data_IF_898816342042
#
_entry.id   IF_898816342042
#
_cell.length_a   1.000
_cell.length_b   1.000
_cell.length_c   1.000
_cell.angle_alpha   90.00
_cell.angle_beta   90.00
_cell.angle_gamma   90.00
#
_symmetry.space_group_name_H-M   'P 1'
#
loop_
_entity.id
_entity.type
_entity.pdbx_description
1 polymer ?
#
# COMPACT_ATOMS: atom_id res chain seq x y z
N UNK A 1 17.73 -19.44 78.38
CA UNK A 1 17.53 -17.86 77.72
C UNK A 1 18.09 -17.38 76.26
N UNK A 2 19.41 -18.31 75.63
CA UNK A 2 20.06 -18.13 74.42
C UNK A 2 19.41 -18.85 73.13
N UNK A 3 18.85 -19.59 73.93
CA UNK A 3 18.37 -20.72 72.42
C UNK A 3 17.32 -20.07 71.83
N UNK A 4 16.40 -19.78 72.68
CA UNK A 4 15.12 -19.25 71.93
C UNK A 4 15.32 -17.88 70.98
N UNK A 5 16.38 -16.98 71.16
CA UNK A 5 16.59 -15.89 70.05
C UNK A 5 17.42 -16.22 69.23
N UNK A 6 17.71 -17.22 69.36
CA UNK A 6 18.43 -18.00 67.59
C UNK A 6 17.89 -18.66 66.78
N UNK A 7 16.26 -19.34 67.42
CA UNK A 7 15.60 -19.78 66.42
C UNK A 7 14.83 -18.69 66.01
N UNK A 8 14.01 -17.81 66.67
CA UNK A 8 13.37 -16.65 66.07
C UNK A 8 13.93 -16.10 65.17
N UNK A 9 15.57 -15.37 65.03
CA UNK A 9 16.20 -14.91 64.18
C UNK A 9 16.20 -16.01 62.70
N UNK A 10 16.40 -16.62 63.22
CA UNK A 10 16.07 -17.95 61.45
C UNK A 10 14.36 -18.20 60.91
N UNK A 11 13.77 -18.21 61.06
CA UNK A 11 12.64 -18.34 61.26
C UNK A 11 12.49 -16.85 60.32
N UNK A 12 12.69 -15.62 61.06
CA UNK A 12 12.09 -14.58 60.20
C UNK A 12 13.50 -14.05 58.67
N UNK A 13 14.60 -14.47 59.48
CA UNK A 13 15.19 -14.70 58.00
C UNK A 13 14.55 -15.62 56.74
N UNK A 14 14.22 -16.61 57.51
CA UNK A 14 13.49 -17.70 56.17
C UNK A 14 12.07 -17.27 55.97
N UNK A 15 11.47 -16.43 56.25
CA UNK A 15 10.25 -16.03 56.12
C UNK A 15 10.11 -14.48 55.01
N UNK A 16 11.60 -13.58 55.34
CA UNK A 16 12.18 -12.80 54.37
C UNK A 16 12.62 -13.47 53.40
N UNK A 17 13.37 -14.52 53.05
CA UNK A 17 13.99 -14.91 51.66
C UNK A 17 12.45 -15.44 50.69
N UNK A 18 11.31 -16.04 51.31
CA UNK A 18 10.56 -17.18 50.92
C UNK A 18 9.20 -15.89 50.42
N UNK A 19 9.05 -14.31 50.94
CA UNK A 19 8.32 -13.64 50.59
C UNK A 19 9.33 -12.64 49.33
N UNK A 20 10.34 -12.79 49.43
CA UNK A 20 11.28 -12.10 48.21
C UNK A 20 10.86 -12.58 46.94
N UNK A 21 10.98 -14.47 47.01
CA UNK A 21 11.24 -14.59 46.19
C UNK A 21 10.08 -14.91 45.54
N UNK A 22 8.41 -14.69 46.24
CA UNK A 22 7.61 -14.49 45.82
C UNK A 22 6.57 -13.27 45.21
N UNK A 23 7.49 -12.26 45.45
CA UNK A 23 7.34 -11.17 44.84
C UNK A 23 8.08 -10.91 43.54
N UNK A 24 8.84 -11.18 43.11
CA UNK A 24 9.96 -11.59 41.73
C UNK A 24 9.17 -12.46 41.10
N UNK A 25 8.44 -13.73 41.24
CA UNK A 25 7.70 -15.10 40.06
C UNK A 25 6.65 -13.76 39.91
N UNK A 26 5.62 -13.39 40.80
CA UNK A 26 4.48 -12.16 40.21
C UNK A 26 4.79 -11.32 39.58
N UNK A 27 5.67 -10.64 39.91
CA UNK A 27 5.76 -9.17 39.02
C UNK A 27 6.38 -9.82 37.66
N UNK A 28 6.79 -11.10 37.41
CA UNK A 28 7.49 -11.71 36.27
C UNK A 28 6.16 -11.88 34.98
N UNK A 29 5.50 -12.83 35.90
CA UNK A 29 3.89 -13.15 35.42
C UNK A 29 3.11 -11.69 35.04
N UNK A 30 2.55 -11.32 36.02
CA UNK A 30 2.39 -9.77 35.82
C UNK A 30 3.09 -9.24 34.49
N UNK A 31 4.15 -8.73 34.19
CA UNK A 31 4.75 -8.05 32.99
C UNK A 31 4.51 -8.80 31.69
N UNK A 32 5.03 -10.10 31.77
CA UNK A 32 4.64 -11.14 30.62
C UNK A 32 3.04 -10.87 30.11
N UNK A 33 2.17 -11.33 30.97
CA UNK A 33 0.61 -11.00 30.66
C UNK A 33 0.17 -9.43 30.26
N UNK A 34 1.19 -8.40 31.00
CA UNK A 34 0.76 -7.28 30.53
C UNK A 34 1.33 -6.47 28.92
N UNK A 35 2.83 -7.33 28.51
CA UNK A 35 3.15 -7.64 27.28
C UNK A 35 2.24 -8.58 26.42
N UNK A 36 1.41 -9.58 26.75
CA UNK A 36 0.48 -9.79 26.45
C UNK A 36 -1.27 -9.11 26.07
N UNK A 37 -1.16 -8.23 26.53
CA UNK A 37 -2.36 -7.55 26.41
C UNK A 37 -1.71 -6.21 25.98
N UNK A 38 -0.96 -6.03 25.81
CA UNK A 38 -0.46 -4.62 25.10
C UNK A 38 -0.14 -4.85 23.29
N UNK A 39 -0.50 -6.25 23.24
CA UNK A 39 -0.43 -6.91 21.87
C UNK A 39 -1.96 -6.66 21.54
N UNK A 40 -2.54 -6.62 22.54
CA UNK A 40 -4.40 -6.58 21.87
C UNK A 40 -4.30 -5.02 21.01
N UNK A 41 -3.19 -5.34 19.23
CA UNK A 41 -4.25 -4.20 18.61
C UNK A 41 -5.01 -3.70 18.05
N UNK A 42 -5.88 -3.12 19.57
CA UNK A 42 -7.29 -2.45 19.11
C UNK A 42 -7.46 -2.18 17.67
N UNK A 43 -8.08 -2.85 16.64
CA UNK A 43 -8.24 -3.01 15.61
C UNK A 43 -8.56 -1.45 15.36
N UNK A 44 -8.21 -0.27 14.75
CA UNK A 44 -8.63 0.57 14.85
C UNK A 44 -9.30 0.86 13.14
N UNK A 45 -10.73 0.78 13.07
CA UNK A 45 -11.24 0.74 12.07
C UNK A 45 -10.70 1.91 11.46
N UNK A 46 -9.54 1.74 10.13
CA UNK A 46 -9.00 2.70 9.30
C UNK A 46 -9.85 2.83 8.69
N UNK A 47 -10.47 4.15 8.04
CA UNK A 47 -11.27 5.02 7.23
C UNK A 47 -10.27 4.46 5.95
N UNK A 48 -10.92 3.76 4.96
CA UNK A 48 -10.58 3.52 3.45
C UNK A 48 -10.49 4.89 2.90
N UNK A 49 -11.52 5.64 3.28
CA UNK A 49 -11.90 6.93 2.31
C UNK A 49 -10.47 7.98 2.44
N UNK A 50 -9.87 7.97 3.41
CA UNK A 50 -8.47 8.49 3.73
C UNK A 50 -7.40 8.55 2.57
N UNK A 51 -7.63 7.22 1.74
CA UNK A 51 -6.39 6.82 0.81
C UNK A 51 -6.81 6.70 -0.73
N UNK A 52 -7.93 7.83 -0.35
CA UNK A 52 -8.50 8.43 -1.89
C UNK A 52 -7.62 9.24 -2.25
N UNK A 53 -7.77 9.34 -4.04
CA UNK A 53 -6.73 10.15 -4.59
C UNK A 53 -6.44 11.37 -4.32
N UNK A 54 -5.66 12.77 -4.85
CA UNK A 54 -5.14 13.75 -4.48
C UNK A 54 -6.70 14.47 -4.21
N UNK A 55 -6.89 15.91 -3.69
CA UNK A 55 -7.45 16.52 -3.65
C UNK A 55 -8.20 17.28 -4.79
N UNK A 56 -9.57 17.10 -4.90
CA UNK A 56 -9.90 18.01 -6.14
C UNK A 56 -9.23 18.76 -7.09
N UNK A 57 -8.73 18.30 -8.20
CA UNK A 57 -7.71 19.33 -8.67
C UNK A 57 -6.79 19.60 -8.74
N UNK A 58 -6.06 18.44 -7.49
CA UNK A 58 -4.59 18.71 -7.22
C UNK A 58 -3.97 17.94 -8.09
N UNK A 59 -2.76 17.88 -8.74
CA UNK A 59 -2.12 17.21 -9.33
C UNK A 59 -0.68 16.72 -8.69
N UNK A 60 -0.58 15.29 -8.51
CA UNK A 60 0.73 14.92 -8.20
C UNK A 60 1.68 14.26 -9.22
N UNK A 61 2.97 14.48 -8.74
CA UNK A 61 3.40 13.63 -9.67
C UNK A 61 4.44 12.06 -9.30
N UNK A 62 4.05 11.51 -10.38
CA UNK A 62 4.64 10.15 -10.28
C UNK A 62 5.91 9.71 -11.42
N UNK A 63 7.11 9.41 -11.19
CA UNK A 63 8.15 9.35 -11.89
C UNK A 63 8.33 7.59 -11.81
N UNK A 64 7.92 7.46 -13.82
CA UNK A 64 8.23 6.29 -14.04
C UNK A 64 9.98 5.95 -14.59
N UNK A 65 10.09 5.18 -14.62
CA UNK A 65 12.07 4.53 -14.60
C UNK A 65 12.72 4.95 -15.75
N UNK A 66 12.04 5.20 -16.82
CA UNK A 66 12.49 5.92 -18.12
C UNK A 66 12.63 7.48 -18.24
N UNK A 67 12.61 8.10 -17.16
CA UNK A 67 12.80 9.36 -17.46
C UNK A 67 11.48 10.16 -17.83
N UNK A 68 10.12 9.72 -17.51
CA UNK A 68 8.77 10.36 -17.86
C UNK A 68 7.72 10.31 -16.83
N UNK A 69 7.41 11.67 -16.62
CA UNK A 69 6.29 11.46 -15.42
C UNK A 69 4.81 11.44 -15.72
N UNK A 70 4.39 10.81 -15.15
CA UNK A 70 2.83 10.48 -15.30
C UNK A 70 2.30 11.86 -14.31
N UNK A 71 1.24 12.69 -14.95
CA UNK A 71 0.58 13.59 -14.17
C UNK A 71 -0.75 13.34 -13.72
N UNK A 72 -1.11 12.78 -12.13
CA UNK A 72 -2.08 12.29 -11.61
C UNK A 72 -2.82 13.32 -10.78
N UNK A 73 -4.08 13.69 -11.60
CA UNK A 73 -5.26 14.69 -11.44
C UNK A 73 -6.28 13.92 -10.65
N UNK A 74 -7.41 14.08 -9.50
CA UNK A 74 -8.84 14.36 -9.28
C UNK A 74 -9.03 15.17 -10.23
N UNK A 75 -10.29 14.35 -10.60
CA UNK A 75 -10.97 15.45 -12.10
C UNK A 75 -12.68 15.77 -11.71
N UNK A 76 -13.14 14.72 -10.70
CA UNK A 76 -14.47 14.69 -10.08
C UNK A 76 -14.21 13.86 -8.99
N UNK A 77 -14.81 13.98 -8.24
CA UNK A 77 -15.81 13.29 -6.97
C UNK A 77 -17.51 13.53 -6.97
N UNK A 78 -17.70 12.04 -7.04
CA UNK A 78 -19.29 11.84 -7.33
C UNK A 78 -19.94 12.00 -5.64
N UNK A 79 -21.18 12.26 -5.89
CA UNK A 79 -22.13 12.21 -4.37
C UNK A 79 -22.12 11.28 -3.43
N UNK A 80 -21.46 9.80 -4.07
CA UNK A 80 -20.93 8.47 -3.80
C UNK A 80 -19.86 7.93 -3.26
N UNK A 81 -18.89 9.24 -2.82
CA UNK A 81 -17.66 9.25 -3.03
C UNK A 81 -16.65 8.53 -4.03
N UNK A 82 -17.00 8.26 -5.31
CA UNK A 82 -16.24 8.13 -6.28
C UNK A 82 -15.25 8.94 -6.98
N UNK A 83 -13.85 8.82 -6.74
CA UNK A 83 -13.04 9.65 -7.16
C UNK A 83 -12.31 9.68 -8.73
N UNK A 84 -13.20 10.13 -9.97
CA UNK A 84 -12.88 10.26 -10.77
C UNK A 84 -11.29 10.44 -11.10
N UNK A 85 -10.16 10.47 -11.48
CA UNK A 85 -8.53 10.26 -11.50
C UNK A 85 -8.20 10.62 -13.40
N UNK A 86 -7.38 11.33 -13.59
CA UNK A 86 -6.73 11.61 -14.61
C UNK A 86 -5.63 11.10 -14.59
N UNK A 87 -4.77 9.88 -14.99
CA UNK A 87 -3.27 9.97 -15.45
C UNK A 87 -2.46 10.11 -16.79
N UNK A 88 -2.21 11.61 -17.18
CA UNK A 88 -1.53 12.18 -17.96
C UNK A 88 0.05 11.93 -18.23
N UNK A 89 0.72 11.06 -18.99
CA UNK A 89 1.70 10.71 -19.45
C UNK A 89 2.20 11.37 -20.56
N UNK A 90 3.34 12.03 -20.90
CA UNK A 90 3.77 12.63 -22.28
C UNK A 90 5.02 11.64 -22.87
N UNK A 91 4.89 10.68 -23.61
CA UNK A 91 5.37 9.49 -24.29
C UNK A 91 6.90 11.01 -24.86
N UNK A 92 8.42 10.07 -24.44
CA UNK A 92 9.52 10.64 -25.35
C UNK A 92 9.44 10.46 -26.99
N UNK A 93 10.01 11.61 -27.48
CA UNK A 93 9.12 11.55 -29.07
C UNK A 93 10.12 10.31 -29.52
N UNK A 94 9.24 9.52 -30.40
CA UNK A 94 9.14 8.47 -31.17
C UNK A 94 9.50 8.87 -32.73
N UNK A 95 10.08 8.07 -33.58
CA UNK A 95 9.72 8.14 -34.90
C UNK A 95 8.92 7.39 -35.05
N UNK A 96 7.88 7.33 -36.31
CA UNK A 96 6.51 6.99 -36.77
C UNK A 96 6.74 6.90 -38.11
N UNK A 97 6.73 5.91 -38.97
CA UNK A 97 6.80 6.52 -40.43
C UNK A 97 5.61 6.50 -41.07
N UNK A 98 5.80 6.18 -42.18
CA UNK A 98 4.09 6.14 -42.98
C UNK A 98 3.84 4.42 -43.16
N UNK A 99 5.06 3.68 -43.42
CA UNK A 99 4.86 2.16 -43.43
C UNK A 99 4.52 1.89 -42.04
N UNK A 100 4.57 2.75 -40.68
CA UNK A 100 4.33 2.06 -39.99
C UNK A 100 2.88 1.99 -39.20
N UNK A 101 2.42 3.66 -39.80
CA UNK A 101 1.03 4.36 -39.87
C UNK A 101 0.21 2.91 -40.46
N UNK A 102 0.28 2.56 -41.89
CA UNK A 102 -0.62 2.06 -42.69
C UNK A 102 -0.17 0.48 -42.35
N UNK A 103 1.01 -0.14 -42.04
CA UNK A 103 0.75 -1.67 -41.66
C UNK A 103 0.32 -1.35 -40.53
N UNK A 104 -0.06 -0.78 -39.23
CA UNK A 104 -0.68 -1.13 -38.16
C UNK A 104 -2.22 -0.65 -38.11
N UNK A 105 -2.51 0.40 -39.35
CA UNK A 105 -3.45 1.04 -39.22
C UNK A 105 -3.76 1.95 -37.91
N UNK A 106 -2.92 3.22 -37.70
CA UNK A 106 -2.84 3.98 -36.50
C UNK A 106 -3.52 5.08 -36.31
N UNK A 107 -4.23 5.39 -36.27
CA UNK A 107 -5.09 6.63 -35.98
C UNK A 107 -4.09 8.21 -35.51
N UNK A 108 -4.29 8.86 -36.04
CA UNK A 108 -3.68 10.17 -36.11
C UNK A 108 -3.64 10.76 -34.17
N UNK A 109 -4.60 10.49 -33.83
CA UNK A 109 -4.08 10.07 -32.30
C UNK A 109 -3.19 9.69 -31.27
N UNK A 110 -2.81 8.34 -31.82
CA UNK A 110 -1.51 7.28 -31.73
C UNK A 110 -0.49 8.12 -32.24
N UNK A 111 -0.41 8.59 -33.73
CA UNK A 111 0.83 9.35 -33.73
C UNK A 111 1.36 10.23 -33.06
N UNK A 112 0.10 10.99 -32.86
CA UNK A 112 0.83 12.24 -32.23
C UNK A 112 1.17 12.05 -30.71
N UNK A 113 0.63 10.66 -29.94
CA UNK A 113 0.79 10.60 -28.90
C UNK A 113 2.23 10.16 -29.03
N UNK A 114 2.74 9.07 -29.66
CA UNK A 114 4.21 8.58 -29.93
C UNK A 114 5.14 9.23 -30.55
N UNK A 115 4.86 10.50 -31.06
CA UNK A 115 5.40 11.70 -31.16
C UNK A 115 5.98 12.23 -29.92
N UNK A 116 5.28 12.20 -29.23
CA UNK A 116 5.18 13.22 -28.11
C UNK A 116 4.62 14.40 -28.43
N UNK A 117 3.37 14.73 -29.17
CA UNK A 117 2.81 15.91 -29.72
C UNK A 117 1.57 16.06 -28.41
N UNK A 118 0.96 15.11 -28.08
CA UNK A 118 0.17 14.73 -27.48
C UNK A 118 0.39 13.62 -26.02
N UNK A 119 -0.27 13.67 -24.80
CA UNK A 119 -0.44 13.15 -23.83
C UNK A 119 -1.24 11.82 -23.86
N UNK A 120 -0.83 10.42 -23.69
CA UNK A 120 -1.29 9.43 -23.30
C UNK A 120 -2.04 9.65 -21.86
N UNK A 121 -3.59 9.53 -22.21
CA UNK A 121 -4.43 9.73 -20.88
C UNK A 121 -5.06 8.40 -20.52
N UNK A 122 -5.35 8.08 -19.25
CA UNK A 122 -5.34 7.18 -18.60
C UNK A 122 -6.22 7.26 -17.61
N UNK A 123 -7.50 6.93 -17.12
CA UNK A 123 -8.97 7.71 -16.56
C UNK A 123 -8.52 6.05 -15.65
N UNK A 124 -8.76 6.37 -14.40
CA UNK A 124 -9.12 5.29 -12.92
C UNK A 124 -10.07 6.10 -12.48
N UNK A 125 -10.63 4.96 -11.25
CA UNK A 125 -11.41 5.60 -10.24
C UNK A 125 -10.79 4.85 -8.84
N UNK A 126 -10.87 5.85 -8.36
CA UNK A 126 -10.94 5.13 -6.38
C UNK A 126 -12.13 5.21 -5.88
N UNK A 127 -12.54 4.12 -5.09
CA UNK A 127 -13.52 4.54 -4.38
C UNK A 127 -13.89 3.99 -2.84
N UNK A 128 -13.67 4.21 -1.69
CA UNK A 128 -14.13 3.69 -0.51
C UNK A 128 -15.48 2.69 -0.51
N UNK A 129 -15.53 1.50 0.16
CA UNK A 129 -16.66 1.10 0.33
C UNK A 129 -16.66 -0.07 1.30
N UNK A 130 -17.29 0.15 1.93
CA UNK A 130 -17.58 -1.02 3.23
C UNK A 130 -16.21 -1.20 4.02
N UNK A 131 -14.96 -0.75 4.01
CA UNK A 131 -13.91 -0.86 4.86
C UNK A 131 -12.81 -1.40 3.44
N UNK A 132 -13.25 -1.46 2.32
CA UNK A 132 -12.60 -1.56 1.01
C UNK A 132 -11.88 -0.44 0.21
N UNK A 133 -10.77 -0.34 -0.28
CA UNK A 133 -10.32 0.47 -1.32
C UNK A 133 -10.72 -0.26 -2.35
N UNK A 134 -10.97 0.05 -3.46
CA UNK A 134 -11.52 -0.22 -4.80
C UNK A 134 -10.72 0.96 -6.36
N UNK A 135 -9.98 0.47 -6.85
CA UNK A 135 -9.50 0.83 -7.96
C UNK A 135 -9.77 0.24 -8.86
N UNK A 136 -10.20 1.24 -10.28
CA UNK A 136 -11.18 0.45 -10.94
C UNK A 136 -10.75 1.15 -12.21
N UNK A 137 -10.08 0.64 -13.66
CA UNK A 137 -9.56 1.31 -14.70
C UNK A 137 -10.40 0.48 -15.77
N UNK A 138 -10.60 1.77 -17.08
CA UNK A 138 -11.81 1.22 -18.19
C UNK A 138 -13.23 0.21 -17.63
N UNK A 139 -13.76 0.53 -16.78
CA UNK A 139 -14.52 -0.15 -15.89
C UNK A 139 -14.87 -1.43 -15.39
N UNK A 140 -13.37 -2.12 -15.88
CA UNK A 140 -12.64 -3.27 -14.80
C UNK A 140 -12.22 -2.56 -13.15
N UNK A 141 -12.58 -3.53 -12.23
CA UNK A 141 -11.77 -3.75 -11.01
C UNK A 141 -10.25 -3.96 -11.20
N UNK A 142 -9.51 -3.43 -10.69
CA UNK A 142 -7.88 -3.51 -10.86
C UNK A 142 -7.55 -4.03 -9.05
N UNK A 143 -8.05 -3.10 -8.75
CA UNK A 143 -7.22 -3.48 -6.79
C UNK A 143 -8.57 -3.62 -6.12
N UNK A 144 -8.86 -4.34 -5.28
CA UNK A 144 -9.76 -4.47 -4.11
C UNK A 144 -8.41 -4.41 -2.90
N UNK A 145 -8.51 -3.79 -1.40
CA UNK A 145 -8.00 -3.70 -0.71
C UNK A 145 -9.15 -3.47 0.82
N UNK A 146 -9.48 -4.83 1.57
CA UNK A 146 -10.06 -4.83 2.34
C UNK A 146 -9.03 -4.27 3.85
N UNK A 147 -8.93 -3.42 4.37
CA UNK A 147 -8.76 -2.87 5.55
C UNK A 147 -8.91 -3.67 6.64
N UNK A 148 -9.86 -3.79 7.07
CA UNK A 148 -10.22 -4.66 7.98
C UNK A 148 -9.40 -6.42 8.54
N UNK A 149 -10.06 -7.07 7.08
CA UNK A 149 -9.32 -8.38 6.74
C UNK A 149 -7.41 -8.00 6.87
N UNK A 150 -7.04 -7.23 5.71
CA UNK A 150 -5.53 -6.62 5.77
C UNK A 150 -5.61 -7.48 4.25
N UNK A 151 -6.36 -8.06 3.60
CA UNK A 151 -6.12 -8.88 2.29
C UNK A 151 -7.00 -8.19 1.04
N UNK A 152 -6.59 -8.66 0.22
CA UNK A 152 -7.17 -7.84 -1.08
C UNK A 152 -6.99 -8.81 -2.16
N UNK A 153 -6.68 -8.32 -3.44
CA UNK A 153 -6.58 -8.92 -4.94
C UNK A 153 -6.37 -7.37 -5.73
N UNK A 154 -5.19 -8.23 -6.19
CA UNK A 154 -5.35 -6.96 -7.70
C UNK A 154 -5.23 -7.80 -8.69
N UNK A 155 -5.97 -7.37 -10.08
CA UNK A 155 -5.96 -8.35 -11.19
C UNK A 155 -5.11 -7.37 -12.24
N UNK A 156 -3.81 -8.50 -12.36
CA UNK A 156 -3.62 -7.86 -13.78
C UNK A 156 -3.73 -8.90 -14.91
N UNK A 157 -3.97 -7.12 -16.41
CA UNK A 157 -4.31 -8.04 -17.59
C UNK A 157 -2.94 -8.53 -18.20
N UNK A 158 -2.96 -9.51 -18.90
CA UNK A 158 -2.09 -9.95 -19.77
C UNK A 158 -2.80 -10.49 -20.95
N UNK A 159 -1.88 -10.48 -22.06
CA UNK A 159 -2.51 -10.74 -23.86
C UNK A 159 -3.91 -12.31 -23.57
N UNK A 160 -3.65 -13.41 -22.45
CA UNK A 160 -4.23 -14.59 -21.99
C UNK A 160 -5.50 -14.24 -21.29
N UNK A 161 -5.49 -13.34 -20.78
CA UNK A 161 -6.61 -12.91 -19.60
C UNK A 161 -5.95 -12.07 -18.48
N UNK A 162 -6.87 -11.71 -17.48
CA UNK A 162 -6.76 -10.61 -16.49
C UNK A 162 -6.34 -11.95 -15.12
N UNK A 163 -5.26 -11.85 -15.03
CA UNK A 163 -4.43 -12.69 -13.70
C UNK A 163 -5.14 -12.24 -12.32
N UNK A 164 -5.29 -12.86 -11.41
CA UNK A 164 -5.88 -12.52 -10.04
C UNK A 164 -4.97 -13.27 -8.76
N UNK A 165 -3.90 -12.07 -8.70
CA UNK A 165 -3.07 -11.77 -7.40
C UNK A 165 -3.83 -11.76 -5.94
N UNK A 166 -3.30 -12.49 -5.07
CA UNK A 166 -3.46 -12.78 -3.84
C UNK A 166 -2.71 -11.20 -2.89
N UNK A 167 -3.77 -9.80 -2.66
CA UNK A 167 -3.10 -9.11 -1.67
C UNK A 167 -2.97 -9.46 -0.37
N UNK A 168 -2.19 -8.58 0.17
CA UNK A 168 -2.33 -8.45 1.95
C UNK A 168 -0.94 -7.26 2.48
N UNK A 169 -1.84 -6.44 3.42
CA UNK A 169 -0.97 -5.49 3.93
C UNK A 169 -0.16 -6.23 4.80
N UNK A 170 1.62 -5.29 4.63
CA UNK A 170 2.54 -6.14 4.79
C UNK A 170 2.75 -4.89 6.18
N UNK A 171 2.59 -3.52 5.96
CA UNK A 171 3.22 -2.69 6.60
C UNK A 171 2.35 -1.51 6.33
N UNK A 172 2.27 -0.62 8.35
CA UNK A 172 1.64 0.02 8.14
C UNK A 172 2.07 1.62 8.88
N UNK A 173 2.25 2.85 8.26
CA UNK A 173 3.39 3.92 8.79
C UNK A 173 3.15 5.21 8.87
N UNK A 174 3.19 6.04 9.81
CA UNK A 174 2.76 7.61 9.85
C UNK A 174 3.75 8.05 8.98
N UNK A 175 3.88 8.80 8.02
CA UNK A 175 5.64 9.48 7.50
C UNK A 175 4.89 11.14 6.80
N UNK A 176 5.84 11.50 6.75
CA UNK A 176 6.10 13.02 6.37
C UNK A 176 6.37 13.24 4.94
N UNK A 177 4.93 13.33 3.80
CA UNK A 177 5.05 13.28 2.46
C UNK A 177 4.39 14.87 2.12
N UNK A 178 5.56 15.47 1.14
CA UNK A 178 5.08 16.48 0.70
C UNK A 178 4.94 17.55 2.22
N UNK A 179 5.67 17.71 2.44
CA UNK A 179 5.30 18.74 4.17
C UNK A 179 4.09 18.29 4.96
N UNK A 180 3.39 17.23 4.81
CA UNK A 180 2.05 16.52 5.46
C UNK A 180 2.54 15.62 6.23
N UNK A 181 1.56 15.45 7.83
CA UNK A 181 1.77 13.98 7.95
C UNK A 181 0.58 13.24 7.50
N UNK A 182 1.21 12.02 7.03
CA UNK A 182 0.37 10.93 6.39
C UNK A 182 0.32 9.25 6.59
N UNK A 183 -0.74 8.60 6.70
CA UNK A 183 -1.09 7.45 6.51
C UNK A 183 -0.59 7.03 5.25
N UNK A 184 0.42 5.86 5.42
CA UNK A 184 0.69 4.72 4.37
C UNK A 184 0.49 3.36 4.24
N UNK A 185 -0.02 2.52 3.30
CA UNK A 185 -0.06 1.53 3.38
C UNK A 185 0.71 0.64 2.48
N UNK A 186 1.27 -0.76 2.92
CA UNK A 186 2.50 -1.43 1.44
C UNK A 186 1.55 -2.49 1.69
N UNK A 187 1.24 -2.57 0.35
CA UNK A 187 0.55 -4.16 0.12
C UNK A 187 1.43 -4.68 -0.98
N UNK A 188 1.54 -6.52 -0.57
CA UNK A 188 2.46 -7.35 -1.33
C UNK A 188 1.01 -7.99 -2.06
N UNK A 189 1.35 -8.23 -3.53
CA UNK A 189 0.70 -9.15 -4.30
C UNK A 189 0.98 -10.70 -4.88
N UNK A 190 0.80 -11.26 -4.72
CA UNK A 190 1.21 -12.81 -5.30
C UNK A 190 0.37 -13.34 -6.34
N UNK A 191 0.86 -14.00 -7.06
CA UNK A 191 0.19 -14.97 -8.32
C UNK A 191 0.83 -15.95 -9.05
N UNK A 192 0.75 -16.04 -10.32
CA UNK A 192 1.62 -17.14 -10.75
C UNK A 192 0.91 -16.53 -12.37
N UNK A 193 1.99 -16.47 -13.55
CA UNK A 193 1.51 -16.26 -14.91
C UNK A 193 2.22 -17.93 -15.73
N UNK A 194 2.06 -17.90 -16.98
CA UNK A 194 2.09 -19.35 -17.39
C UNK A 194 3.48 -19.24 -17.41
N UNK A 195 4.85 -17.95 -17.27
CA UNK A 195 5.89 -18.09 -17.26
C UNK A 195 6.31 -18.27 -15.80
N UNK A 196 5.59 -18.46 -15.04
CA UNK A 196 6.28 -18.28 -13.50
C UNK A 196 5.71 -17.56 -12.51
N UNK A 197 5.78 -17.33 -11.57
CA UNK A 197 5.24 -16.86 -10.43
C UNK A 197 5.65 -15.48 -10.32
N UNK A 198 4.46 -14.23 -10.31
CA UNK A 198 4.50 -12.83 -10.62
C UNK A 198 4.19 -12.14 -9.13
N UNK A 199 5.00 -11.22 -8.60
CA UNK A 199 4.84 -10.24 -7.40
C UNK A 199 4.65 -9.25 -8.13
N UNK A 200 4.10 -7.82 -7.20
CA UNK A 200 3.90 -6.67 -7.18
C UNK A 200 3.63 -6.17 -6.09
N UNK A 201 4.06 -5.29 -5.74
CA UNK A 201 4.39 -4.30 -4.42
C UNK A 201 3.90 -3.06 -4.59
N UNK A 202 2.37 -2.39 -3.96
CA UNK A 202 1.99 -0.94 -3.83
C UNK A 202 1.49 -0.18 -2.52
N UNK A 203 2.26 0.64 -2.89
CA UNK A 203 1.58 1.62 -1.83
C UNK A 203 0.34 2.84 -1.61
N UNK A 204 0.21 2.61 -0.90
CA UNK A 204 -1.47 3.15 -0.63
C UNK A 204 -0.99 4.76 0.12
N UNK A 205 -1.38 5.91 0.12
CA UNK A 205 -0.55 7.15 0.83
C UNK A 205 -2.21 8.10 1.04
N UNK A 206 -1.87 8.53 2.30
CA UNK A 206 -3.51 9.00 2.73
C UNK A 206 -3.46 10.44 1.66
N UNK A 207 -5.14 10.62 1.13
CA UNK A 207 -5.03 11.45 0.34
C UNK A 207 -3.77 12.29 -0.48
N UNK A 208 -3.42 10.91 -1.50
CA UNK A 208 -2.85 10.82 -2.67
C UNK A 208 -2.99 9.66 -3.39
N UNK A 209 -3.89 8.69 -2.64
CA UNK A 209 -3.69 7.58 -2.93
C UNK A 209 -2.95 6.43 -3.58
N UNK A 210 -3.00 5.89 -4.82
CA UNK A 210 -1.52 4.82 -5.29
C UNK A 210 -0.83 5.39 -5.34
N UNK A 211 0.41 5.61 -4.76
CA UNK A 211 1.93 6.24 -5.00
C UNK A 211 3.15 5.43 -5.22
N UNK A 212 3.22 4.26 -5.41
CA UNK A 212 3.77 3.69 -5.76
C UNK A 212 3.35 1.96 -6.29
N UNK A 213 3.58 1.71 -7.26
CA UNK A 213 3.62 0.01 -7.71
C UNK A 213 4.89 -0.34 -8.60
N UNK A 214 5.13 -1.20 -8.28
CA UNK A 214 6.10 -2.06 -8.95
C UNK A 214 5.90 -3.84 -8.87
N UNK A 215 6.33 -3.89 -10.24
CA UNK A 215 5.71 -5.14 -10.42
C UNK A 215 7.67 -6.54 -10.59
N UNK A 216 7.32 -7.12 -10.30
CA UNK A 216 8.72 -8.66 -10.61
C UNK A 216 7.85 -9.82 -11.42
N UNK A 217 8.38 -9.90 -12.31
CA UNK A 217 8.24 -11.32 -13.13
C UNK A 217 9.99 -11.80 -12.96
N UNK A 218 10.02 -13.18 -12.70
CA UNK A 218 10.82 -13.98 -13.06
C UNK A 218 12.10 -13.13 -12.10
N UNK A 219 11.96 -12.81 -11.56
CA UNK A 219 13.40 -12.32 -10.31
C UNK A 219 13.69 -10.93 -10.76
N UNK A 220 13.09 -10.15 -12.12
CA UNK A 220 13.15 -9.10 -12.61
C UNK A 220 11.93 -8.18 -12.08
N UNK A 221 12.50 -6.99 -11.49
CA UNK A 221 11.56 -5.82 -11.06
C UNK A 221 11.49 -5.10 -11.74
N UNK A 222 10.35 -4.34 -12.46
CA UNK A 222 10.20 -2.90 -12.59
C UNK A 222 9.26 -2.61 -11.97
N UNK A 223 9.63 -0.79 -11.49
CA UNK A 223 8.79 0.04 -11.19
C UNK A 223 8.01 0.54 -12.16
N UNK A 224 6.88 0.71 -12.00
CA UNK A 224 5.58 1.30 -13.17
C UNK A 224 5.53 3.03 -12.70
N UNK A 225 5.99 3.13 -11.29
CA UNK A 225 5.79 4.40 -10.83
C UNK A 225 6.11 4.53 -9.69
N UNK A 226 6.39 5.74 -9.04
CA UNK A 226 6.60 6.32 -8.11
C UNK A 226 6.25 7.67 -7.84
N UNK A 227 5.87 8.08 -6.43
CA UNK A 227 5.82 9.24 -5.99
C UNK A 227 6.72 10.01 -6.29
N UNK A 228 6.71 11.20 -6.77
CA UNK A 228 8.17 11.95 -6.94
C UNK A 228 7.70 13.34 -6.08
N UNK A 229 8.96 13.88 -4.98
CA UNK A 229 9.06 13.99 -3.50
C UNK A 229 9.40 15.24 -4.72
N UNK A 230 8.46 16.58 -4.17
CA UNK A 230 9.24 17.66 -4.54
C UNK A 230 9.94 18.61 -3.55
#
# INVERSE_FOLDING_TARGET
MSLIKNYFQRLIHGLARVVRYNCSSFFVCFFILFLMFSNVTVARAVDASIFLGPPLGETIILDVDDGVDIKRTTTAVSESEVYSIEDRRRLLPGKVTKEDIIKNNLSEKIVRIVRGEEDLVNNITLQAKAGKIILSRHGKVVIILDLESRKGFLYLSTSDGDVKMKSHIVDEQEEFIRGKKRSSIYVESYGNLDDGPVNSNYRLVSGLGLTHMSLTVSGLTSVLYTLKEN
#
